data_IF_575104568041
#
_entry.id   IF_575104568041
#
_cell.length_a   1.000
_cell.length_b   1.000
_cell.length_c   1.000
_cell.angle_alpha   90.00
_cell.angle_beta   90.00
_cell.angle_gamma   90.00
#
_symmetry.space_group_name_H-M   'P 1'
#
loop_
_entity.id
_entity.type
_entity.pdbx_description
1 polymer ?
#
# COMPACT_ATOMS: atom_id res chain seq x y z
N UNK A 1 19.05 -7.35 17.46
CA UNK A 1 17.80 -7.22 17.35
C UNK A 1 18.66 -6.19 16.03
N UNK A 2 17.42 -6.29 15.00
CA UNK A 2 17.60 -5.39 13.88
C UNK A 2 17.25 -3.84 14.51
N UNK A 3 18.19 -2.56 14.04
CA UNK A 3 17.71 -1.43 14.50
C UNK A 3 17.31 -0.21 13.32
N UNK A 4 17.36 -1.30 11.97
CA UNK A 4 17.22 0.04 10.69
C UNK A 4 16.31 -0.87 9.71
N UNK A 5 15.53 -0.39 9.07
CA UNK A 5 14.89 -0.76 8.02
C UNK A 5 13.33 -1.61 8.55
N UNK A 6 12.74 -2.05 7.72
CA UNK A 6 11.31 -3.06 8.65
C UNK A 6 11.40 -3.84 9.22
N UNK A 7 10.80 -3.54 10.71
CA UNK A 7 11.27 -4.79 11.89
C UNK A 7 10.19 -5.71 12.00
N UNK A 8 9.01 -5.64 11.27
CA UNK A 8 7.73 -6.09 10.98
C UNK A 8 8.11 -7.64 9.87
N UNK A 9 8.56 -8.57 10.90
CA UNK A 9 9.10 -10.08 10.11
C UNK A 9 7.83 -10.48 8.96
N UNK A 10 6.99 -10.10 9.34
CA UNK A 10 5.65 -10.19 8.75
C UNK A 10 5.73 -9.79 7.38
N UNK A 11 6.23 -8.52 6.92
CA UNK A 11 6.23 -7.61 5.85
C UNK A 11 7.28 -8.16 5.39
N UNK A 12 8.71 -7.85 6.01
CA UNK A 12 9.73 -7.94 5.10
C UNK A 12 9.60 -9.61 4.63
N UNK A 13 9.51 -10.64 5.33
CA UNK A 13 9.57 -12.09 4.64
C UNK A 13 7.94 -12.03 3.42
N UNK A 14 6.94 -11.22 3.10
CA UNK A 14 6.27 -11.10 2.31
C UNK A 14 7.17 -9.99 1.08
N UNK A 15 7.50 -9.34 1.62
CA UNK A 15 8.67 -8.37 0.75
C UNK A 15 9.54 -9.13 -0.01
N UNK A 16 10.29 -9.90 0.55
CA UNK A 16 11.02 -10.69 -0.04
C UNK A 16 10.71 -11.75 -0.98
N UNK A 17 9.45 -12.12 -0.73
CA UNK A 17 8.80 -13.36 -1.21
C UNK A 17 8.61 -12.82 -3.13
N UNK A 18 8.52 -11.48 -3.16
CA UNK A 18 7.84 -10.59 -3.83
C UNK A 18 8.62 -10.98 -5.52
N UNK A 19 7.85 -11.96 -6.79
CA UNK A 19 7.98 -11.70 -7.50
C UNK A 19 8.11 -10.81 -8.79
N UNK A 20 8.22 -10.61 -9.73
CA UNK A 20 8.26 -9.60 -10.62
C UNK A 20 6.69 -9.40 -11.18
N UNK A 21 6.06 -9.69 -11.03
CA UNK A 21 4.53 -10.22 -11.18
C UNK A 21 3.60 -10.01 -10.23
N UNK A 22 3.46 -10.11 -8.88
CA UNK A 22 3.43 -10.27 -7.71
C UNK A 22 2.78 -8.99 -7.12
N UNK A 23 1.82 -8.88 -6.48
CA UNK A 23 1.15 -7.13 -5.84
C UNK A 23 0.89 -7.44 -4.44
N UNK A 24 0.87 -6.39 -4.02
CA UNK A 24 0.59 -5.81 -2.43
C UNK A 24 -0.36 -5.03 -2.66
N UNK A 25 -1.39 -4.85 -1.72
CA UNK A 25 -2.52 -4.24 -1.06
C UNK A 25 -2.10 -3.81 0.38
N UNK A 26 -2.50 -2.17 0.23
CA UNK A 26 -1.96 -1.57 1.37
C UNK A 26 -3.60 -1.21 1.80
N UNK A 27 -4.01 -0.59 2.91
CA UNK A 27 -5.32 -0.67 2.87
C UNK A 27 -5.53 -0.34 4.92
N UNK A 28 -7.21 0.04 5.04
CA UNK A 28 -7.48 0.46 6.02
C UNK A 28 -7.61 -0.65 6.95
N UNK A 29 -8.02 -1.12 8.06
CA UNK A 29 -8.24 -1.63 8.82
C UNK A 29 -9.51 -2.50 8.78
N UNK A 30 -10.80 -1.71 8.04
CA UNK A 30 -11.90 -2.25 7.66
C UNK A 30 -12.25 -3.00 6.12
N UNK A 31 -10.82 -3.08 5.46
CA UNK A 31 -10.90 -3.52 4.18
C UNK A 31 -10.69 -4.62 4.43
N UNK A 32 -11.75 -5.71 3.34
CA UNK A 32 -11.94 -6.98 3.46
C UNK A 32 -10.95 -7.70 2.67
N UNK A 33 -10.55 -8.99 3.24
CA UNK A 33 -9.63 -9.50 3.24
C UNK A 33 -9.77 -11.13 2.22
N UNK A 34 -9.85 -11.55 0.88
CA UNK A 34 -10.35 -12.58 0.53
C UNK A 34 -9.64 -14.09 0.96
N UNK A 35 -10.65 -15.18 1.12
CA UNK A 35 -10.08 -16.14 1.97
C UNK A 35 -8.96 -16.59 0.47
N UNK A 36 -7.48 -17.04 0.95
CA UNK A 36 -6.17 -17.11 0.77
C UNK A 36 -5.37 -16.45 -0.20
N UNK A 37 -5.98 -15.27 0.37
CA UNK A 37 -5.04 -13.80 0.20
C UNK A 37 -4.16 -13.62 1.51
N UNK A 38 -3.00 -13.41 2.07
CA UNK A 38 -2.42 -13.21 3.43
C UNK A 38 -2.86 -12.14 3.91
N UNK A 39 -3.24 -11.77 5.00
CA UNK A 39 -3.20 -10.56 5.38
C UNK A 39 -2.58 -10.41 6.70
N UNK A 40 -1.54 -9.01 6.60
CA UNK A 40 -0.53 -8.79 8.09
C UNK A 40 -1.23 -7.86 8.19
N UNK A 41 -1.95 -7.96 9.64
CA UNK A 41 -2.93 -6.52 10.26
C UNK A 41 -1.73 -5.59 11.51
N UNK A 42 -1.67 -4.70 11.05
CA UNK A 42 -0.69 -3.70 11.37
C UNK A 42 -1.24 -2.92 12.77
N UNK A 43 -2.62 -2.90 12.58
CA UNK A 43 -3.78 -1.50 13.35
C UNK A 43 -2.98 -2.16 14.71
N UNK A 44 -2.70 -0.70 15.31
CA UNK A 44 -2.15 -0.72 16.71
C UNK A 44 -3.60 0.18 17.45
N UNK A 45 -3.98 1.14 17.37
CA UNK A 45 -5.24 1.91 17.39
C UNK A 45 -5.34 2.87 16.33
N UNK A 46 -6.98 3.50 16.17
CA UNK A 46 -7.26 4.17 15.32
C UNK A 46 -6.10 5.31 14.62
N UNK A 47 -5.98 5.32 13.88
CA UNK A 47 -4.61 6.18 13.45
C UNK A 47 -2.77 5.79 13.28
N UNK A 48 -3.21 4.46 13.83
CA UNK A 48 -1.62 4.18 14.40
C UNK A 48 -1.33 2.39 13.76
N UNK A 49 -0.68 2.37 12.92
CA UNK A 49 0.46 3.65 12.13
C UNK A 49 -0.48 3.94 10.82
N UNK A 50 0.18 5.02 10.71
CA UNK A 50 -1.04 5.61 9.35
C UNK A 50 -0.74 5.09 7.83
N UNK A 51 -1.71 4.96 7.16
CA UNK A 51 -1.26 4.37 5.75
C UNK A 51 -0.09 5.01 4.91
N UNK A 52 -0.16 6.16 4.79
CA UNK A 52 0.86 6.66 4.40
C UNK A 52 2.61 6.59 4.64
N UNK A 53 2.57 6.03 6.13
CA UNK A 53 3.62 5.40 6.86
C UNK A 53 3.87 4.56 5.95
N UNK A 54 2.88 3.52 6.35
CA UNK A 54 3.32 2.01 5.90
C UNK A 54 3.76 1.98 4.37
N UNK A 55 2.87 2.58 3.64
CA UNK A 55 3.41 2.90 1.82
C UNK A 55 4.93 3.58 1.65
N UNK A 56 4.74 4.38 2.21
CA UNK A 56 6.03 5.43 2.40
C UNK A 56 7.63 3.99 2.98
N UNK A 57 7.57 3.48 3.87
CA UNK A 57 8.54 2.35 4.73
C UNK A 57 8.83 1.20 2.83
N UNK A 58 7.54 0.95 3.02
CA UNK A 58 7.41 -0.15 1.49
C UNK A 58 8.00 0.07 0.43
N UNK A 59 8.10 1.49 0.32
CA UNK A 59 8.46 1.91 -1.19
C UNK A 59 10.18 2.49 -0.96
N UNK A 60 10.21 2.54 -0.12
CA UNK A 60 12.14 2.41 0.53
C UNK A 60 12.44 1.33 0.08
N UNK A 61 12.18 0.39 0.46
CA UNK A 61 12.98 -1.03 -0.04
C UNK A 61 12.27 -1.88 -1.00
N UNK A 62 11.48 -1.48 -1.63
CA UNK A 62 11.03 -2.07 -2.82
C UNK A 62 10.97 -1.41 -4.07
N UNK A 63 11.25 -1.79 -5.32
CA UNK A 63 11.03 -1.03 -6.85
C UNK A 63 9.53 -1.43 -6.90
N UNK A 64 8.87 -0.40 -7.65
CA UNK A 64 7.58 -0.43 -7.60
C UNK A 64 7.75 0.07 -9.46
N UNK A 65 6.68 -0.63 -9.61
CA UNK A 65 6.67 -0.59 -11.25
C UNK A 65 5.09 0.53 -11.08
N UNK A 66 4.35 -0.12 -11.07
CA UNK A 66 2.87 0.24 -10.86
C UNK A 66 2.15 0.59 -9.52
N UNK A 67 1.32 1.45 -9.50
CA UNK A 67 0.62 2.00 -8.50
C UNK A 67 -0.74 1.70 -8.89
N UNK A 68 -2.16 1.23 -8.29
CA UNK A 68 -3.23 0.85 -8.55
C UNK A 68 -4.28 1.89 -7.25
N UNK A 69 -4.64 2.83 -7.98
CA UNK A 69 -5.07 3.67 -6.65
C UNK A 69 -6.94 4.17 -7.18
N UNK A 70 -7.68 4.21 -5.78
CA UNK A 70 -9.01 4.27 -5.70
C UNK A 70 -9.12 6.04 -6.63
N UNK A 71 -9.98 6.33 -7.42
CA UNK A 71 -10.85 7.50 -8.06
C UNK A 71 -10.80 8.46 -7.21
N UNK A 72 -11.74 7.75 -6.06
CA UNK A 72 -12.05 8.36 -4.83
C UNK A 72 -11.33 8.87 -3.78
N UNK A 73 -10.09 8.58 -4.38
CA UNK A 73 -9.08 9.09 -3.31
C UNK A 73 -8.87 10.00 -3.38
N UNK A 74 -8.84 10.78 -4.80
CA UNK A 74 -8.70 12.09 -5.39
C UNK A 74 -9.30 13.02 -4.58
N UNK A 75 -10.85 12.93 -4.54
CA UNK A 75 -11.83 13.75 -4.46
C UNK A 75 -12.16 13.83 -2.70
N UNK A 76 -12.14 12.24 -2.30
CA UNK A 76 -12.36 12.26 -1.04
C UNK A 76 -11.18 12.14 -0.25
N UNK A 77 -10.22 11.77 -0.09
CA UNK A 77 -8.76 12.34 0.60
C UNK A 77 -7.93 12.97 0.05
N UNK A 78 -8.17 14.47 -0.54
CA UNK A 78 -7.16 14.57 -1.35
C UNK A 78 -5.53 14.88 -0.76
N UNK A 79 -5.19 15.00 0.44
CA UNK A 79 -4.33 14.71 0.87
C UNK A 79 -3.30 13.76 0.55
N UNK A 80 -4.05 12.58 0.76
CA UNK A 80 -3.50 11.29 0.69
C UNK A 80 -3.32 11.02 -0.66
N UNK A 81 -4.20 11.26 -1.73
CA UNK A 81 -3.65 11.33 -3.12
C UNK A 81 -2.64 12.27 -3.32
N UNK A 82 -2.66 13.70 -2.46
CA UNK A 82 -1.25 14.18 -2.97
C UNK A 82 -0.23 13.53 -2.38
N UNK A 83 0.33 12.98 -1.38
CA UNK A 83 1.38 12.31 0.29
C UNK A 83 1.46 11.11 -1.31
N UNK A 84 0.87 10.38 -1.77
CA UNK A 84 0.99 8.88 -2.90
C UNK A 84 1.72 9.68 -3.72
N UNK A 85 1.67 10.62 -4.69
CA UNK A 85 1.76 11.13 -5.78
C UNK A 85 3.24 11.67 -5.53
N UNK A 86 3.83 12.33 -3.75
CA UNK A 86 5.36 12.15 -3.30
C UNK A 86 5.91 11.59 -3.26
N UNK A 87 5.20 9.95 -2.79
CA UNK A 87 6.16 9.00 -2.95
C UNK A 87 6.25 8.52 -3.97
N UNK A 88 5.18 8.17 -4.87
CA UNK A 88 5.30 7.44 -6.26
C UNK A 88 5.19 9.14 -7.65
N UNK A 89 5.79 9.27 -8.09
CA UNK A 89 5.67 10.39 -9.04
C UNK A 89 5.64 9.92 -10.32
N UNK A 90 4.92 10.09 -11.19
CA UNK A 90 3.96 10.13 -12.22
C UNK A 90 5.08 9.75 -13.07
N UNK A 91 6.32 10.58 -13.23
CA UNK A 91 7.26 10.36 -14.32
C UNK A 91 8.31 9.22 -14.05
N UNK A 92 8.05 7.77 -12.58
CA UNK A 92 8.82 7.14 -12.32
C UNK A 92 8.28 5.94 -12.25
N UNK A 93 6.87 5.92 -12.02
CA UNK A 93 5.91 4.81 -11.29
C UNK A 93 4.60 5.14 -12.38
N UNK A 94 4.39 3.95 -12.91
CA UNK A 94 2.85 3.72 -14.13
C UNK A 94 1.92 4.10 -13.02
N UNK A 95 0.40 5.07 -12.96
CA UNK A 95 -0.06 4.94 -12.07
C UNK A 95 -2.06 4.57 -13.19
N UNK A 96 -2.61 3.74 -12.51
CA UNK A 96 -3.45 3.52 -12.46
C UNK A 96 -4.72 3.40 -11.64
N UNK A 97 -5.28 4.76 -11.77
CA UNK A 97 -6.76 4.92 -11.55
C UNK A 97 -8.38 3.96 -11.38
N UNK A 98 -8.74 3.65 -10.84
CA UNK A 98 -9.67 2.59 -10.76
C UNK A 98 -10.73 2.90 -10.22
N UNK A 99 -12.20 3.48 -11.12
CA UNK A 99 -13.22 3.69 -10.27
C UNK A 99 -13.97 2.56 -9.62
N UNK A 100 -14.08 2.62 -8.18
CA UNK A 100 -14.31 1.68 -7.48
C UNK A 100 -15.98 1.38 -7.57
N UNK A 101 -16.82 2.22 -8.35
CA UNK A 101 -18.19 2.09 -8.69
C UNK A 101 -18.47 0.99 -9.25
N UNK A 102 -17.16 0.07 -10.41
CA UNK A 102 -17.24 -0.68 -11.04
C UNK A 102 -17.05 -1.61 -10.79
N UNK A 103 -16.43 -1.78 -9.53
CA UNK A 103 -16.32 -3.28 -8.88
C UNK A 103 -17.21 -4.04 -8.09
N UNK A 104 -17.66 -4.98 -8.71
CA UNK A 104 -18.85 -5.45 -7.83
C UNK A 104 -18.09 -6.87 -6.75
N UNK A 105 -18.68 -6.27 -5.43
CA UNK A 105 -17.74 -7.40 -4.52
C UNK A 105 -18.96 -8.16 -4.39
#
# INVERSE_FOLDING_TARGET
MQKIGILNSHIAKVLCDLGHTDQICVGDCGLPVPEGVAKIDLALKLGQPTFIDVVREIATYMEIQKVYVAKETETKNPKQWQDLHEVFPEDKVEWVVLDLSLIHI
#
